data_IF_106166485749
#
_entry.id   IF_106166485749
#
_cell.length_a   1.000
_cell.length_b   1.000
_cell.length_c   1.000
_cell.angle_alpha   90.00
_cell.angle_beta   90.00
_cell.angle_gamma   90.00
#
_symmetry.space_group_name_H-M   'P 1'
#
loop_
_entity.id
_entity.type
_entity.pdbx_description
1 polymer ?
#
# COMPACT_ATOMS: atom_id res chain seq x y z
N UNK A 1 -6.92 43.59 5.66
CA UNK A 1 -6.28 42.80 4.35
C UNK A 1 -5.04 41.70 5.64
N UNK A 2 -5.94 41.13 6.06
CA UNK A 2 -5.01 39.80 6.53
C UNK A 2 -5.36 38.53 6.40
N UNK A 3 -4.70 37.27 6.16
CA UNK A 3 -4.76 36.66 5.47
C UNK A 3 -5.35 35.31 6.79
N UNK A 4 -6.18 34.69 6.47
CA UNK A 4 -6.56 33.80 7.47
C UNK A 4 -6.23 32.00 6.92
N UNK A 5 -5.25 31.84 6.60
CA UNK A 5 -4.67 30.86 6.23
C UNK A 5 -4.81 29.57 7.00
N UNK A 6 -6.15 28.96 6.04
CA UNK A 6 -6.71 27.76 6.29
C UNK A 6 -6.15 26.59 6.68
N UNK A 7 -5.51 26.09 8.27
CA UNK A 7 -4.86 25.36 8.41
C UNK A 7 -5.64 23.84 8.40
N UNK A 8 -5.35 23.15 7.04
CA UNK A 8 -6.16 21.87 7.07
C UNK A 8 -4.76 20.75 7.24
N UNK A 9 -5.47 20.62 8.91
CA UNK A 9 -4.88 20.09 10.01
C UNK A 9 -4.94 18.48 9.34
N UNK A 10 -3.85 17.52 8.90
CA UNK A 10 -3.92 16.56 8.15
C UNK A 10 -4.14 15.44 9.57
N UNK A 11 -5.24 14.90 9.75
CA UNK A 11 -5.45 13.75 10.45
C UNK A 11 -4.34 12.56 9.58
N UNK A 12 -3.70 12.59 10.85
CA UNK A 12 -2.76 11.41 10.56
C UNK A 12 -3.24 10.11 11.13
N UNK A 13 -4.01 9.32 9.66
CA UNK A 13 -4.70 8.30 9.36
C UNK A 13 -4.16 6.71 9.97
N UNK A 14 -3.64 6.09 11.00
CA UNK A 14 -3.56 5.18 11.70
C UNK A 14 -3.93 3.95 11.02
N UNK A 15 -2.77 3.36 10.01
CA UNK A 15 -3.54 2.52 9.57
C UNK A 15 -3.64 1.15 9.76
N UNK A 16 -4.11 -0.24 9.61
CA UNK A 16 -3.96 -1.27 10.62
C UNK A 16 -3.05 -1.82 9.75
N UNK A 17 -2.04 -3.17 10.33
CA UNK A 17 -1.20 -3.77 9.62
C UNK A 17 -1.78 -5.43 9.57
N UNK A 18 -1.45 -5.72 8.19
CA UNK A 18 -1.73 -7.09 8.17
C UNK A 18 -0.64 -8.29 8.37
N UNK A 19 -1.45 -9.38 8.77
CA UNK A 19 -0.63 -10.52 8.99
C UNK A 19 0.80 -10.68 8.66
N UNK A 20 0.78 -10.41 7.30
CA UNK A 20 1.91 -10.70 6.52
C UNK A 20 3.00 -9.75 6.56
N UNK A 21 2.68 -8.52 7.39
CA UNK A 21 3.38 -6.94 6.87
C UNK A 21 4.43 -7.22 6.82
N UNK A 22 5.39 -7.78 7.60
CA UNK A 22 6.81 -8.04 8.01
C UNK A 22 7.19 -9.01 6.62
N UNK A 23 6.78 -9.56 6.09
CA UNK A 23 7.18 -10.35 4.87
C UNK A 23 7.01 -9.57 3.61
N UNK A 24 6.39 -9.12 3.52
CA UNK A 24 5.81 -7.72 2.38
C UNK A 24 7.17 -6.75 2.71
N UNK A 25 7.59 -6.31 3.72
CA UNK A 25 8.47 -5.45 4.31
C UNK A 25 9.85 -5.89 3.51
N UNK A 26 10.16 -6.90 3.96
CA UNK A 26 11.38 -7.61 3.92
C UNK A 26 11.79 -7.84 2.23
N UNK A 27 10.16 -7.70 1.50
CA UNK A 27 10.50 -7.87 0.05
C UNK A 27 10.36 -6.73 -0.36
N UNK A 28 10.74 -5.42 0.04
CA UNK A 28 10.22 -4.57 -0.65
C UNK A 28 8.86 -3.77 -1.15
N UNK A 29 7.87 -4.41 -0.59
CA UNK A 29 6.65 -3.84 -1.14
C UNK A 29 6.37 -2.24 -0.84
N UNK A 30 5.84 -1.76 -1.88
CA UNK A 30 5.02 -0.50 -1.47
C UNK A 30 4.08 -0.66 -0.86
N UNK A 31 3.61 -0.12 -0.10
CA UNK A 31 1.99 0.16 0.92
C UNK A 31 1.08 1.58 0.30
N UNK A 32 0.01 1.06 0.17
CA UNK A 32 -0.69 2.18 0.54
C UNK A 32 -1.93 2.54 1.82
N UNK A 33 -3.08 2.90 1.57
CA UNK A 33 -3.81 3.20 2.50
C UNK A 33 -4.99 2.75 1.34
N UNK A 34 -5.23 1.46 2.09
CA UNK A 34 -6.80 0.72 1.60
C UNK A 34 -7.45 0.07 2.91
N UNK A 35 -8.66 0.94 2.61
CA UNK A 35 -9.90 -0.35 3.38
C UNK A 35 -9.27 0.17 4.98
N UNK A 36 -8.92 1.40 5.15
CA UNK A 36 -7.87 1.58 6.82
C UNK A 36 -6.98 0.78 7.27
N UNK A 37 -6.47 -0.37 6.07
CA UNK A 37 -5.31 -0.64 6.51
C UNK A 37 -4.43 -0.34 5.41
N UNK A 38 -2.53 -0.66 6.18
CA UNK A 38 -1.51 -0.47 5.19
C UNK A 38 -1.40 -1.65 4.15
N UNK A 39 -1.75 -1.64 3.00
CA UNK A 39 -1.17 -3.15 1.94
C UNK A 39 -0.64 -2.64 0.84
N UNK A 40 0.21 -3.77 0.51
CA UNK A 40 1.06 -3.96 -0.73
C UNK A 40 0.20 -3.62 -1.60
N UNK A 41 1.01 -3.32 -2.44
CA UNK A 41 0.54 -2.45 -3.51
C UNK A 41 1.07 -3.76 -4.79
N UNK A 42 2.48 -3.09 -4.94
CA UNK A 42 3.12 -4.22 -5.98
C UNK A 42 5.26 -3.79 -5.39
N UNK A 43 5.91 -5.10 -5.84
CA UNK A 43 7.17 -5.09 -5.52
C UNK A 43 8.02 -4.36 -6.48
N UNK A 44 9.04 -4.40 -6.36
CA UNK A 44 10.51 -3.88 -6.80
C UNK A 44 10.18 -4.22 -8.43
N UNK A 45 9.63 -5.05 -9.14
CA UNK A 45 9.23 -5.43 -10.70
C UNK A 45 8.23 -4.12 -11.37
N UNK A 46 7.47 -3.71 -10.36
CA UNK A 46 6.50 -2.60 -10.67
C UNK A 46 5.43 -3.40 -11.35
N UNK A 47 3.81 -2.39 -11.21
CA UNK A 47 2.88 -3.27 -11.45
C UNK A 47 2.72 -4.18 -13.18
N UNK A 48 3.41 -3.79 -13.72
CA UNK A 48 3.19 -3.88 -15.27
C UNK A 48 3.48 -5.33 -15.59
N UNK A 49 5.05 -5.57 -14.78
CA UNK A 49 5.63 -6.99 -14.59
C UNK A 49 4.71 -7.98 -13.55
N UNK A 50 4.10 -7.72 -12.62
CA UNK A 50 3.52 -8.43 -11.77
C UNK A 50 1.78 -8.79 -12.47
N UNK A 51 1.34 -8.31 -13.11
CA UNK A 51 0.58 -8.17 -13.84
C UNK A 51 0.39 -9.01 -15.06
N UNK A 52 1.95 -9.09 -15.61
CA UNK A 52 2.15 -10.21 -17.04
C UNK A 52 2.14 -11.64 -16.34
N UNK A 53 2.87 -11.38 -15.36
CA UNK A 53 3.41 -12.72 -14.69
C UNK A 53 2.22 -13.25 -13.85
N UNK A 54 1.25 -12.65 -12.89
CA UNK A 54 0.07 -13.54 -13.25
C UNK A 54 -0.26 -13.57 -14.34
N UNK A 55 -0.49 -13.37 -15.03
CA UNK A 55 -1.40 -13.19 -16.46
C UNK A 55 -0.71 -14.76 -17.12
N UNK A 56 0.46 -14.72 -17.42
CA UNK A 56 1.28 -15.92 -18.11
C UNK A 56 1.76 -17.25 -17.26
N UNK A 57 1.54 -16.87 -16.19
CA UNK A 57 2.35 -18.25 -15.08
C UNK A 57 1.51 -18.36 -13.41
N UNK A 58 1.26 -17.84 -12.27
CA UNK A 58 0.68 -18.00 -11.50
C UNK A 58 1.22 -16.35 -10.38
N UNK A 59 0.19 -16.09 -9.79
CA UNK A 59 0.23 -15.23 -8.83
C UNK A 59 -0.25 -15.56 -7.23
N UNK A 60 0.58 -15.28 -5.82
CA UNK A 60 -0.12 -15.12 -4.87
C UNK A 60 -0.48 -13.44 -4.65
N UNK A 61 -1.59 -13.76 -3.77
CA UNK A 61 -2.49 -12.22 -3.51
C UNK A 61 -2.34 -12.65 -2.03
N UNK A 62 -2.10 -11.57 -1.26
CA UNK A 62 -2.72 -11.40 -0.11
C UNK A 62 -3.92 -10.57 0.35
N UNK A 63 -4.95 -11.34 0.93
CA UNK A 63 -6.11 -10.62 0.97
C UNK A 63 -7.00 -10.75 2.33
N UNK A 64 -5.75 -10.70 3.57
CA UNK A 64 -6.34 -10.89 4.81
C UNK A 64 -6.20 -9.58 6.00
N UNK A 65 -7.02 -8.85 5.01
CA UNK A 65 -7.43 -7.21 5.95
C UNK A 65 -8.88 -7.35 6.23
#
# INVERSE_FOLDING_TARGET
MTEGQSKVKSLSVVLKEIFLNDYHKNNHAKFIPFSGYSMPINYDLGIIKEHLHVRELVGVFDVSH
#
